data_IF_705904593471
#
_entry.id   IF_705904593471
#
_cell.length_a   1.000
_cell.length_b   1.000
_cell.length_c   1.000
_cell.angle_alpha   90.00
_cell.angle_beta   90.00
_cell.angle_gamma   90.00
#
_symmetry.space_group_name_H-M   'P 1'
#
loop_
_entity.id
_entity.type
_entity.pdbx_description
1 polymer ?
#
# COMPACT_ATOMS: atom_id res chain seq x y z
N UNK A 1 0.39 1.72 -17.93
CA UNK A 1 1.03 0.70 -16.72
C UNK A 1 -0.33 -0.03 -16.67
N UNK A 2 -0.96 -1.36 -16.54
CA UNK A 2 -2.16 -2.22 -16.05
C UNK A 2 -2.82 -1.06 -14.60
N UNK A 3 -2.95 -0.18 -14.70
CA UNK A 3 -4.51 0.08 -13.68
C UNK A 3 -5.55 -0.82 -13.51
N UNK A 4 -5.43 -1.92 -14.71
CA UNK A 4 -6.90 -2.95 -14.34
C UNK A 4 -7.31 -3.83 -13.16
N UNK A 5 -5.69 -4.00 -12.07
CA UNK A 5 -6.19 -4.84 -11.11
C UNK A 5 -6.62 -4.12 -10.18
N UNK A 6 -6.96 -2.80 -9.92
CA UNK A 6 -8.04 -1.75 -8.99
C UNK A 6 -8.81 -1.81 -9.13
N UNK A 7 -9.54 -1.40 -8.10
CA UNK A 7 -11.10 -1.27 -8.30
C UNK A 7 -11.85 0.24 -8.78
N UNK A 8 -12.45 0.34 -8.90
CA UNK A 8 -12.90 1.82 -9.42
C UNK A 8 -12.84 3.00 -8.27
N UNK A 9 -12.02 3.81 -8.21
CA UNK A 9 -11.91 5.38 -7.84
C UNK A 9 -10.42 5.19 -6.96
N UNK A 10 -9.71 3.96 -7.31
CA UNK A 10 -8.19 3.78 -6.69
C UNK A 10 -7.24 4.18 -8.17
N UNK A 11 -6.34 4.90 -8.22
CA UNK A 11 -5.46 5.09 -9.32
C UNK A 11 -3.68 4.69 -8.50
N UNK A 12 -3.09 3.99 -9.18
CA UNK A 12 -1.48 3.77 -8.54
C UNK A 12 -0.67 5.52 -9.35
N UNK A 13 0.22 6.37 -8.16
CA UNK A 13 1.41 6.79 -8.67
C UNK A 13 2.42 5.95 -8.40
N UNK A 14 2.88 6.04 -9.50
CA UNK A 14 4.33 5.08 -9.72
C UNK A 14 5.48 6.43 -9.44
N UNK A 15 6.23 6.29 -8.59
CA UNK A 15 7.14 7.17 -8.66
C UNK A 15 6.57 9.14 -7.91
N UNK A 16 6.26 9.41 -7.02
CA UNK A 16 5.67 10.19 -6.74
C UNK A 16 6.34 10.79 -6.22
N UNK A 17 6.81 12.56 -6.81
CA UNK A 17 8.46 13.25 -6.55
C UNK A 17 7.77 14.16 -5.29
N UNK A 18 6.91 13.65 -4.19
CA UNK A 18 6.98 13.95 -2.68
C UNK A 18 7.41 12.97 -1.95
N UNK A 19 8.28 12.02 -2.36
CA UNK A 19 8.72 11.12 -1.49
C UNK A 19 10.47 11.56 -1.80
N UNK A 20 10.60 12.11 -0.99
CA UNK A 20 12.06 12.96 -0.85
C UNK A 20 13.42 11.87 -0.76
N UNK A 21 13.50 11.28 -2.26
CA UNK A 21 14.27 10.39 -2.85
C UNK A 21 16.13 10.30 -2.33
N UNK A 22 15.97 11.74 -1.38
CA UNK A 22 17.62 11.59 -0.99
C UNK A 22 17.33 11.07 0.39
N UNK A 23 16.64 10.14 0.76
CA UNK A 23 16.65 9.58 2.11
C UNK A 23 16.38 7.84 1.70
N UNK A 24 15.51 7.57 0.45
CA UNK A 24 15.58 6.22 0.46
C UNK A 24 15.09 6.22 -1.37
N UNK A 25 16.60 5.62 -2.46
CA UNK A 25 16.00 5.45 -3.96
C UNK A 25 15.46 4.27 -4.39
N UNK A 26 14.64 4.04 -3.93
CA UNK A 26 13.75 2.70 -4.78
C UNK A 26 12.46 3.15 -4.61
N UNK A 27 11.62 2.61 -5.88
CA UNK A 27 10.68 2.64 -6.26
C UNK A 27 9.53 2.57 -5.08
N UNK A 28 8.67 3.73 -4.61
CA UNK A 28 7.34 3.15 -3.66
C UNK A 28 6.40 3.43 -4.79
N UNK A 29 5.32 2.56 -4.18
CA UNK A 29 4.29 2.38 -4.57
C UNK A 29 3.42 3.09 -4.08
N UNK A 30 2.30 4.24 -4.47
CA UNK A 30 1.47 4.42 -4.14
C UNK A 30 0.16 4.11 -4.70
N UNK A 31 -1.08 4.21 -3.98
CA UNK A 31 -2.25 3.87 -4.21
C UNK A 31 -3.55 5.21 -3.61
N UNK A 32 -3.24 5.76 -4.65
CA UNK A 32 -4.61 6.91 -3.85
C UNK A 32 -5.62 7.06 -4.60
N UNK A 33 -6.84 6.57 -3.11
CA UNK A 33 -8.77 7.29 -3.74
C UNK A 33 -8.79 8.60 -4.31
N UNK A 34 -9.36 8.37 -4.62
CA UNK A 34 -10.28 9.93 -5.88
C UNK A 34 -11.32 10.80 -4.55
N UNK A 35 -11.71 10.07 -4.34
CA UNK A 35 -13.33 10.27 -3.44
C UNK A 35 -13.41 10.24 -2.06
N UNK A 36 -12.24 9.70 -1.41
CA UNK A 36 -12.27 9.33 0.28
C UNK A 36 -11.02 9.72 0.90
N UNK A 37 -10.19 10.30 0.19
CA UNK A 37 -8.70 10.92 0.71
C UNK A 37 -7.51 9.57 1.11
N UNK A 38 -8.10 8.35 1.03
CA UNK A 38 -7.35 7.18 1.85
C UNK A 38 -6.20 7.13 0.56
N UNK A 39 -4.62 7.28 1.22
CA UNK A 39 -3.49 7.28 0.46
C UNK A 39 -3.04 5.56 1.02
N UNK A 40 -3.30 4.62 0.11
CA UNK A 40 -1.92 3.43 0.47
C UNK A 40 -1.08 3.65 -0.07
N UNK A 41 0.39 3.26 0.87
CA UNK A 41 1.70 3.20 0.48
C UNK A 41 2.00 1.64 0.10
N UNK A 42 2.79 1.04 0.03
CA UNK A 42 3.88 -0.24 -0.59
C UNK A 42 5.41 0.37 -0.69
N UNK A 43 5.64 0.49 0.28
CA UNK A 43 7.32 0.53 0.75
C UNK A 43 8.09 0.12 1.42
N UNK A 44 9.33 -0.41 0.66
CA UNK A 44 10.48 -1.67 1.02
C UNK A 44 10.94 -1.72 2.91
N UNK A 45 10.64 -2.36 3.23
CA UNK A 45 11.03 -2.91 4.74
C UNK A 45 12.25 -2.36 5.42
N UNK A 46 13.46 -2.48 4.56
CA UNK A 46 14.88 -2.84 4.63
C UNK A 46 15.79 -1.64 4.44
N UNK A 47 15.88 -0.50 5.38
CA UNK A 47 17.15 0.59 4.66
C UNK A 47 17.97 -0.04 4.19
N UNK A 48 18.34 0.61 2.82
CA UNK A 48 19.50 0.55 1.74
C UNK A 48 20.54 -0.16 1.92
N UNK A 49 21.09 -1.08 2.10
CA UNK A 49 22.40 -2.08 1.60
C UNK A 49 22.12 -2.11 0.15
N UNK A 50 23.41 -1.95 -0.39
CA UNK A 50 23.84 -1.87 -1.83
C UNK A 50 23.71 -3.19 -2.53
N UNK A 51 23.14 -4.37 -2.03
CA UNK A 51 22.81 -5.34 -2.78
C UNK A 51 21.81 -6.12 -1.68
N UNK A 52 20.81 -5.45 -1.32
CA UNK A 52 19.27 -5.93 -1.08
C UNK A 52 18.47 -5.99 -1.78
N UNK A 53 18.03 -6.96 -2.41
CA UNK A 53 16.36 -7.08 -3.40
C UNK A 53 15.86 -7.16 -2.11
N UNK A 54 15.47 -6.43 -2.13
CA UNK A 54 14.00 -6.32 -0.98
C UNK A 54 13.04 -6.91 -1.19
N UNK A 55 13.29 -8.47 -1.23
CA UNK A 55 11.55 -9.01 -1.35
C UNK A 55 10.68 -8.46 -0.23
N UNK A 56 10.89 -7.14 0.28
CA UNK A 56 9.42 -7.37 1.42
C UNK A 56 9.00 -5.93 1.85
N UNK A 57 8.28 -5.99 1.44
CA UNK A 57 7.08 -4.27 1.10
C UNK A 57 6.17 -4.17 2.79
N UNK A 58 6.18 -3.36 3.02
CA UNK A 58 5.21 -2.94 3.99
C UNK A 58 4.59 -1.81 3.53
N UNK A 59 2.99 -2.60 4.19
CA UNK A 59 1.74 -1.47 3.65
C UNK A 59 1.48 -0.88 5.02
N UNK A 60 1.39 0.75 4.66
CA UNK A 60 0.99 1.90 5.13
C UNK A 60 -0.14 2.50 4.85
N UNK A 61 -1.14 2.73 5.25
CA UNK A 61 -2.56 3.45 4.88
C UNK A 61 -2.80 4.49 5.82
N UNK A 62 -2.62 5.99 5.17
CA UNK A 62 -3.40 7.10 5.92
C UNK A 62 -4.62 7.78 5.25
N UNK A 63 -5.46 8.06 6.24
CA UNK A 63 -6.77 8.32 6.28
C UNK A 63 -6.65 10.12 5.21
N UNK A 64 -5.20 10.91 5.62
CA UNK A 64 -5.22 11.74 4.93
C UNK A 64 -4.42 11.83 3.69
N UNK A 65 -4.43 12.70 2.88
CA UNK A 65 -2.90 13.27 1.87
C UNK A 65 -2.05 13.76 2.79
N UNK A 66 -1.50 12.20 3.51
CA UNK A 66 0.27 12.61 4.27
C UNK A 66 1.23 12.53 3.16
N UNK A 67 2.43 13.26 2.94
CA UNK A 67 3.41 13.30 2.38
C UNK A 67 4.42 12.74 3.01
N UNK A 68 4.40 12.17 4.07
CA UNK A 68 5.35 11.44 5.44
C UNK A 68 5.23 10.58 5.68
N UNK A 69 4.65 9.16 4.69
CA UNK A 69 5.25 7.65 5.24
C UNK A 69 5.66 6.83 5.47
N UNK A 70 6.55 7.63 6.21
CA UNK A 70 8.03 7.21 7.21
C UNK A 70 7.26 7.58 8.08
N UNK A 71 6.53 8.00 8.88
CA UNK A 71 5.65 7.87 10.31
C UNK A 71 4.83 7.10 10.43
N UNK A 72 3.79 6.64 9.13
CA UNK A 72 2.77 5.96 9.30
C UNK A 72 3.11 4.78 9.86
N UNK A 73 2.56 3.87 10.83
CA UNK A 73 2.77 2.69 10.84
C UNK A 73 2.39 1.38 9.89
N UNK A 74 2.74 0.67 9.47
CA UNK A 74 2.70 -0.17 8.49
C UNK A 74 1.62 -1.31 9.44
N UNK A 75 0.80 -1.93 8.48
CA UNK A 75 -0.48 -2.74 9.20
C UNK A 75 -0.10 -3.94 8.92
N UNK A 76 0.73 -3.82 7.42
CA UNK A 76 1.14 -5.24 7.04
C UNK A 76 2.30 -5.43 6.18
N UNK A 77 3.05 -6.64 6.39
CA UNK A 77 4.15 -6.80 5.73
C UNK A 77 4.45 -7.88 4.22
N UNK A 78 4.39 -7.66 3.17
CA UNK A 78 4.85 -8.73 2.10
C UNK A 78 5.73 -8.70 1.55
N UNK A 79 5.76 -10.28 1.02
CA UNK A 79 6.99 -10.62 0.30
C UNK A 79 6.94 -10.12 -1.58
N UNK A 80 7.62 -9.43 -2.14
CA UNK A 80 7.94 -9.14 -3.73
C UNK A 80 6.22 -8.23 -4.12
N UNK A 81 6.69 -7.84 -4.96
CA UNK A 81 6.06 -6.54 -5.75
C UNK A 81 4.68 -7.32 -6.02
N UNK A 82 4.60 -8.70 -6.65
CA UNK A 82 3.14 -9.08 -6.68
C UNK A 82 2.20 -9.29 -5.67
N UNK A 83 2.91 -10.05 -4.38
CA UNK A 83 2.00 -10.13 -2.76
C UNK A 83 1.57 -8.54 -2.32
N UNK A 84 2.54 -7.58 -3.01
CA UNK A 84 2.24 -6.19 -2.42
C UNK A 84 1.04 -5.48 -3.49
N UNK A 85 1.03 -5.73 -4.43
CA UNK A 85 -0.34 -5.60 -5.60
C UNK A 85 -1.53 -6.42 -5.32
N UNK A 86 -1.07 -7.32 -4.78
CA UNK A 86 -2.23 -8.44 -4.39
C UNK A 86 -2.74 -7.55 -3.33
N UNK A 87 -1.87 -7.82 -1.95
CA UNK A 87 -2.76 -7.24 -0.90
C UNK A 87 -3.17 -5.54 -1.31
N UNK A 88 -2.82 -4.81 -2.01
CA UNK A 88 -3.17 -3.23 -2.65
C UNK A 88 -4.86 -3.67 -2.88
N UNK A 89 -4.91 -4.67 -3.61
CA UNK A 89 -6.01 -5.03 -4.38
C UNK A 89 -7.49 -5.45 -3.39
N UNK A 90 -7.02 -6.17 -2.66
CA UNK A 90 -7.60 -6.73 -0.94
C UNK A 90 -7.94 -5.92 -0.08
N UNK A 91 -7.08 -4.81 -0.44
CA UNK A 91 -7.36 -3.85 0.69
C UNK A 91 -8.63 -2.48 -0.02
N UNK A 92 -8.21 -2.39 -1.15
CA UNK A 92 -9.40 -1.74 -1.77
C UNK A 92 -10.49 -2.02 -2.48
N UNK A 93 -10.72 -3.17 -2.45
CA UNK A 93 -12.13 -3.77 -2.85
C UNK A 93 -12.64 -3.72 -1.60
N UNK A 94 -12.16 -4.06 -0.42
CA UNK A 94 -12.89 -4.11 1.07
C UNK A 94 -13.16 -2.68 1.57
N UNK A 95 -12.24 -1.57 1.17
CA UNK A 95 -12.26 -0.24 1.06
C UNK A 95 -13.57 0.11 0.58
N UNK A 96 -13.55 0.11 -0.76
CA UNK A 96 -14.86 0.29 -1.55
C UNK A 96 -16.31 -0.52 -1.36
N UNK A 97 -16.15 -1.70 -0.54
CA UNK A 97 -17.40 -2.60 -0.28
C UNK A 97 -17.92 -1.62 0.99
N UNK A 98 -17.16 -0.97 2.14
CA UNK A 98 -17.84 -0.43 3.26
C UNK A 98 -18.19 0.94 3.13
N UNK A 99 -17.57 1.47 1.89
CA UNK A 99 -17.94 2.59 1.22
C UNK A 99 -17.15 3.93 1.95
N UNK A 100 -15.83 3.30 2.25
CA UNK A 100 -14.88 4.08 2.16
C UNK A 100 -14.79 4.60 3.76
N UNK A 101 -13.85 5.58 4.10
CA UNK A 101 -13.27 6.30 5.17
C UNK A 101 -12.92 5.66 6.36
N UNK A 102 -13.07 5.64 7.84
CA UNK A 102 -12.54 4.84 8.73
C UNK A 102 -12.66 3.54 8.65
N UNK A 103 -14.16 3.03 8.01
CA UNK A 103 -14.54 1.98 7.99
C UNK A 103 -14.35 1.01 7.04
N UNK A 104 -13.93 1.74 6.00
CA UNK A 104 -13.56 1.10 5.15
C UNK A 104 -11.21 1.30 4.95
N UNK A 105 -11.06 1.34 5.92
CA UNK A 105 -9.29 1.76 6.41
C UNK A 105 -9.68 0.47 6.95
N UNK A 106 -10.19 0.40 8.22
CA UNK A 106 -10.06 -1.00 9.41
C UNK A 106 -10.66 -2.24 8.31
N UNK A 107 -11.81 -2.05 7.61
CA UNK A 107 -12.09 -3.33 6.48
C UNK A 107 -10.67 -3.41 5.90
N UNK A 108 -10.25 -2.41 5.19
CA UNK A 108 -9.10 -3.18 4.56
C UNK A 108 -7.88 -3.68 5.26
N UNK A 109 -7.45 -3.03 6.01
CA UNK A 109 -6.42 -3.54 7.15
C UNK A 109 -6.71 -5.26 7.54
N UNK A 110 -8.33 -5.38 8.10
CA UNK A 110 -8.65 -7.06 8.25
C UNK A 110 -8.46 -7.91 7.25
N UNK A 111 -8.37 -6.79 5.52
CA UNK A 111 -9.27 -8.36 4.84
C UNK A 111 -7.67 -9.02 3.90
N UNK A 112 -6.89 -7.91 4.23
CA UNK A 112 -5.11 -8.11 4.25
C UNK A 112 -4.64 -9.36 5.14
N UNK A 113 -5.18 -8.85 6.46
CA UNK A 113 -4.91 -10.01 7.40
C UNK A 113 -5.69 -11.00 7.24
N UNK A 114 -6.60 -11.20 6.99
CA UNK A 114 -7.45 -12.63 6.45
C UNK A 114 -6.79 -13.45 5.39
N UNK A 115 -6.88 -12.45 4.57
CA UNK A 115 -6.30 -13.33 3.45
C UNK A 115 -4.58 -14.23 3.69
N UNK A 116 -4.01 -13.14 4.15
CA UNK A 116 -2.71 -13.81 4.67
C UNK A 116 -2.23 -14.85 5.72
N UNK A 117 -3.55 -15.16 6.85
CA UNK A 117 -3.96 -16.10 7.43
C UNK A 117 -4.73 -17.12 6.81
N UNK A 118 -5.12 -17.14 5.64
CA UNK A 118 -5.58 -17.69 4.86
C UNK A 118 -4.58 -18.59 3.32
N UNK A 119 -4.02 -17.91 3.13
CA UNK A 119 -2.76 -18.32 2.21
C UNK A 119 -1.36 -19.19 2.88
N UNK A 120 -1.51 -19.30 3.73
CA UNK A 120 -0.54 -20.44 4.80
C UNK A 120 -0.52 -21.79 4.68
N UNK A 121 -0.96 -22.05 3.61
CA UNK A 121 -0.98 -23.67 3.09
C UNK A 121 -0.04 -23.72 2.16
#
# INVERSE_FOLDING_TARGET
>A
METDRLPEGWHEESDPEFIDRKYDPRPVTVFRHVDHGATLVAMPSEPNAAHTESDTYRLAVADEETTNFGDVEPFAEVRGDDEALDAAETFAEAYNAEGGGDAGIEAGKRAVADERETGRK
#
